data_IF_425575661543
#
_entry.id   IF_425575661543
#
_cell.length_a   1.000
_cell.length_b   1.000
_cell.length_c   1.000
_cell.angle_alpha   90.00
_cell.angle_beta   90.00
_cell.angle_gamma   90.00
#
_symmetry.space_group_name_H-M   'P 1'
#
loop_
_entity.id
_entity.type
_entity.pdbx_description
1 polymer ?
#
# COMPACT_ATOMS: atom_id res chain seq x y z
N UNK A 1 14.85 0.30 18.23
CA UNK A 1 14.21 1.07 17.17
C UNK A 1 14.70 0.89 15.32
N UNK A 2 13.88 0.66 14.72
CA UNK A 2 14.71 0.36 13.24
C UNK A 2 14.66 1.78 12.97
N UNK A 3 16.04 2.33 12.42
CA UNK A 3 16.30 3.56 11.99
C UNK A 3 15.15 4.73 11.61
N UNK A 4 14.65 5.60 12.16
CA UNK A 4 13.84 6.52 12.04
C UNK A 4 13.85 7.18 10.45
N UNK A 5 13.00 6.86 9.38
CA UNK A 5 12.73 7.39 8.34
C UNK A 5 13.53 8.70 7.98
N UNK A 6 14.75 9.40 7.71
CA UNK A 6 15.21 10.54 7.76
C UNK A 6 14.95 11.40 6.44
N UNK A 7 14.83 12.86 6.62
CA UNK A 7 14.60 13.22 5.60
C UNK A 7 15.33 13.44 3.95
N UNK A 8 16.76 12.69 4.42
CA UNK A 8 17.81 12.44 3.25
C UNK A 8 17.35 11.67 2.96
N UNK A 9 17.48 10.36 3.59
CA UNK A 9 16.57 9.07 2.80
C UNK A 9 15.34 9.01 1.43
N UNK A 10 14.35 9.43 2.52
CA UNK A 10 13.39 10.42 1.59
C UNK A 10 13.59 10.95 -0.18
N UNK A 11 14.85 12.05 0.35
CA UNK A 11 15.29 13.42 -0.75
C UNK A 11 15.99 12.04 -1.81
N UNK A 12 17.05 11.10 -0.98
CA UNK A 12 17.54 10.33 -1.74
C UNK A 12 16.97 9.42 -2.69
N UNK A 13 15.94 9.04 -2.60
CA UNK A 13 14.94 7.57 -2.84
C UNK A 13 13.95 8.23 -3.68
N UNK A 14 14.33 9.93 -3.70
CA UNK A 14 13.02 10.30 -4.71
C UNK A 14 11.83 10.82 -4.66
N UNK A 15 11.29 10.24 -3.06
CA UNK A 15 10.26 10.53 -2.72
C UNK A 15 9.27 11.73 -3.14
N UNK A 16 9.93 12.42 -2.77
CA UNK A 16 9.32 14.00 -2.77
C UNK A 16 9.34 14.43 -3.97
N UNK A 17 9.15 13.65 -5.03
CA UNK A 17 8.74 13.76 -6.79
C UNK A 17 7.02 13.73 -6.64
N UNK A 18 6.55 14.96 -6.83
CA UNK A 18 5.05 14.59 -7.15
C UNK A 18 4.69 14.26 -8.80
N UNK A 19 3.36 14.58 -9.09
CA UNK A 19 2.62 14.30 -10.63
C UNK A 19 3.27 15.93 -11.53
N UNK A 20 2.86 15.91 -12.25
CA UNK A 20 2.69 17.24 -13.23
C UNK A 20 1.45 18.06 -12.70
N UNK A 21 1.92 19.45 -13.17
CA UNK A 21 0.90 20.29 -12.36
C UNK A 21 -0.90 20.21 -13.17
N UNK A 22 -0.51 19.57 -14.71
CA UNK A 22 -1.52 19.25 -15.17
C UNK A 22 -2.97 18.27 -14.18
N UNK A 23 -1.69 17.02 -13.96
CA UNK A 23 -2.82 16.05 -13.30
C UNK A 23 -2.61 16.09 -11.39
N UNK A 24 -2.48 17.27 -11.17
CA UNK A 24 -2.65 17.39 -9.64
C UNK A 24 -3.85 17.80 -9.38
N UNK A 25 -4.53 17.21 -7.88
CA UNK A 25 -5.73 17.35 -7.24
C UNK A 25 -5.93 18.54 -6.41
N UNK A 26 -7.21 19.34 -6.11
CA UNK A 26 -6.71 20.74 -5.25
C UNK A 26 -6.73 20.72 -3.68
N UNK A 27 -7.10 19.53 -3.79
CA UNK A 27 -7.14 19.00 -2.19
C UNK A 27 -5.29 18.86 -1.69
N UNK A 28 -4.92 18.42 -2.63
CA UNK A 28 -3.33 18.18 -2.32
C UNK A 28 -2.41 19.48 -2.02
N UNK A 29 -3.14 21.03 -2.22
CA UNK A 29 -2.47 22.28 -1.97
C UNK A 29 -1.36 22.03 -0.85
N UNK A 30 -2.18 21.90 0.58
CA UNK A 30 -1.35 21.89 1.80
C UNK A 30 -0.48 20.91 2.00
N UNK A 31 0.31 19.54 0.93
CA UNK A 31 1.19 18.96 0.89
C UNK A 31 2.19 19.36 -0.13
N UNK A 32 1.89 19.66 -1.10
CA UNK A 32 3.00 20.75 -1.69
C UNK A 32 3.82 21.69 -1.42
N UNK A 33 4.91 21.35 -1.29
CA UNK A 33 6.13 22.40 -1.22
C UNK A 33 6.20 23.54 -2.21
N UNK A 34 6.44 23.06 -3.23
CA UNK A 34 6.69 24.06 -4.49
C UNK A 34 6.44 23.07 -5.83
N UNK A 35 6.65 24.27 -6.31
CA UNK A 35 6.38 23.52 -8.35
C UNK A 35 8.02 24.13 -9.47
N UNK A 36 8.67 22.76 -9.75
CA UNK A 36 9.98 22.77 -10.25
C UNK A 36 9.48 22.18 -12.02
N UNK A 37 9.98 22.43 -12.80
CA UNK A 37 10.09 22.40 -13.95
C UNK A 37 8.62 21.78 -14.00
N UNK A 38 7.72 22.17 -13.90
CA UNK A 38 5.90 21.40 -13.98
C UNK A 38 5.93 20.18 -12.96
N UNK A 39 6.73 19.96 -12.17
CA UNK A 39 6.57 19.03 -11.56
C UNK A 39 6.40 19.21 -10.27
N UNK A 40 5.48 18.73 -9.21
CA UNK A 40 4.86 19.35 -8.08
C UNK A 40 6.18 18.24 -7.00
N UNK A 41 6.45 19.01 -6.02
CA UNK A 41 7.29 18.53 -4.53
C UNK A 41 6.54 18.90 -3.41
N UNK A 42 6.76 17.56 -2.96
CA UNK A 42 5.78 17.25 -2.59
C UNK A 42 6.75 17.46 -0.57
N UNK A 43 6.10 18.30 -0.15
CA UNK A 43 6.71 18.37 1.70
C UNK A 43 7.28 17.14 2.30
N UNK A 44 8.82 16.79 2.67
CA UNK A 44 9.46 16.07 3.42
C UNK A 44 8.84 16.08 4.88
N UNK A 45 9.18 17.16 5.58
CA UNK A 45 8.47 17.58 6.78
C UNK A 45 7.49 17.34 7.43
N UNK A 46 6.64 17.67 6.57
CA UNK A 46 4.77 16.98 6.65
C UNK A 46 4.65 15.58 6.67
N UNK A 47 5.83 14.93 5.21
CA UNK A 47 5.06 13.49 4.96
C UNK A 47 6.13 12.97 6.24
N UNK A 48 6.98 13.30 6.90
CA UNK A 48 7.57 12.65 8.12
C UNK A 48 6.97 12.83 9.25
N UNK A 49 6.18 14.08 9.57
CA UNK A 49 5.13 13.34 10.86
C UNK A 49 3.79 13.18 10.89
N UNK A 50 3.56 12.68 9.07
CA UNK A 50 2.22 12.00 9.12
C UNK A 50 2.74 10.49 9.04
N UNK A 51 4.39 10.12 8.32
CA UNK A 51 4.54 9.00 8.70
C UNK A 51 4.69 8.49 10.25
N UNK A 52 5.28 9.41 11.28
CA UNK A 52 4.77 9.05 12.67
C UNK A 52 3.32 8.66 13.14
N UNK A 53 3.00 9.53 12.56
CA UNK A 53 1.27 8.96 13.04
C UNK A 53 0.65 7.95 12.67
N UNK A 54 0.95 7.21 11.12
CA UNK A 54 0.48 6.23 10.70
C UNK A 54 0.99 4.93 11.20
N UNK A 55 2.71 5.18 11.55
CA UNK A 55 3.22 4.10 11.85
C UNK A 55 2.87 3.52 13.34
N UNK A 56 2.05 4.82 14.37
CA UNK A 56 2.07 4.48 15.78
C UNK A 56 0.25 3.88 15.36
N UNK A 57 -0.48 4.32 14.38
CA UNK A 57 -1.88 3.64 13.93
C UNK A 57 -1.82 2.21 13.77
N UNK A 58 -1.10 1.93 12.92
CA UNK A 58 -0.19 0.61 12.47
C UNK A 58 -0.11 -0.80 13.29
N UNK A 59 1.15 0.15 14.23
CA UNK A 59 1.19 -0.57 15.88
C UNK A 59 0.62 -0.87 16.58
N UNK A 60 -0.32 0.10 16.49
CA UNK A 60 -1.81 -0.07 17.69
C UNK A 60 -2.83 -1.26 17.08
N UNK A 61 -2.98 -1.04 15.79
CA UNK A 61 -3.86 -1.86 15.12
C UNK A 61 -3.56 -3.27 14.99
N UNK A 62 -1.92 -3.89 14.72
CA UNK A 62 -1.51 -5.17 15.00
C UNK A 62 -1.21 -5.77 16.40
N UNK A 63 -1.16 -4.47 17.57
CA UNK A 63 -1.20 -4.86 18.78
C UNK A 63 -2.27 -5.42 19.63
N UNK A 64 -3.32 -4.88 19.29
CA UNK A 64 -4.83 -5.19 19.24
C UNK A 64 -5.40 -6.36 18.38
N UNK A 65 -4.40 -6.89 17.64
CA UNK A 65 -4.67 -8.57 17.10
C UNK A 65 -5.51 -8.12 15.31
N UNK A 66 -5.30 -6.80 15.39
CA UNK A 66 -5.57 -6.64 13.73
C UNK A 66 -4.94 -6.89 12.84
N UNK A 67 -5.80 -7.30 11.73
CA UNK A 67 -5.29 -7.52 10.14
C UNK A 67 -4.77 -6.51 9.61
N UNK A 68 -3.57 -6.29 8.41
CA UNK A 68 -3.64 -5.46 7.52
C UNK A 68 -3.18 -6.04 5.87
N UNK A 69 -4.60 -5.27 5.34
CA UNK A 69 -4.23 -5.48 3.99
C UNK A 69 -3.60 -4.20 3.00
N UNK A 70 -2.29 -5.48 2.53
CA UNK A 70 -1.42 -4.14 1.55
C UNK A 70 -2.16 -4.54 0.12
N UNK A 71 -2.05 -3.33 -0.93
CA UNK A 71 -3.04 -3.07 -2.00
C UNK A 71 -2.16 -2.43 -3.01
N UNK A 72 -1.82 -2.93 -3.51
CA UNK A 72 -1.26 -2.03 -5.34
C UNK A 72 -1.48 -2.97 -6.43
N UNK A 73 -1.45 -2.10 -7.79
CA UNK A 73 -1.94 -3.27 -8.82
C UNK A 73 -1.14 -2.34 -9.83
N UNK A 74 0.07 -1.38 -9.23
CA UNK A 74 1.48 -1.15 -9.88
C UNK A 74 2.34 -1.68 -10.62
N UNK A 75 2.58 -2.09 -11.62
CA UNK A 75 3.50 -3.05 -12.45
C UNK A 75 5.22 -2.95 -11.13
N UNK A 76 5.12 -1.62 -10.73
CA UNK A 76 6.70 -1.31 -10.18
C UNK A 76 6.81 -1.79 -8.66
N UNK A 77 5.23 -1.97 -7.90
CA UNK A 77 4.95 -2.41 -6.66
C UNK A 77 4.76 -3.65 -6.49
N UNK A 78 4.60 -4.59 -7.49
CA UNK A 78 3.85 -5.51 -7.02
C UNK A 78 4.68 -6.61 -6.65
N UNK A 79 5.84 -6.58 -6.63
CA UNK A 79 6.47 -7.70 -6.23
C UNK A 79 7.25 -7.16 -4.93
N UNK A 80 7.51 -6.27 -4.73
CA UNK A 80 7.60 -5.24 -3.38
C UNK A 80 6.43 -5.60 -2.10
N UNK A 81 5.07 -5.26 -2.90
CA UNK A 81 4.19 -5.52 -1.57
C UNK A 81 4.13 -7.02 -1.35
N UNK A 82 4.15 -8.16 -2.47
CA UNK A 82 4.17 -9.44 -1.83
C UNK A 82 4.72 -9.97 -1.00
N UNK A 83 6.21 -9.29 -1.14
CA UNK A 83 7.55 -9.42 -0.49
C UNK A 83 7.14 -9.26 1.02
N UNK A 84 7.30 -7.81 0.75
CA UNK A 84 7.57 -7.20 2.34
C UNK A 84 5.75 -7.63 2.72
N UNK A 85 4.57 -8.19 2.60
CA UNK A 85 3.15 -8.31 3.05
C UNK A 85 3.60 -10.01 3.92
N UNK A 86 4.23 -10.97 2.80
CA UNK A 86 5.03 -12.23 3.03
C UNK A 86 5.87 -12.41 4.50
N UNK A 87 6.78 -11.14 4.50
CA UNK A 87 7.65 -10.90 5.30
C UNK A 87 7.50 -11.12 6.78
N UNK A 88 5.92 -9.96 6.69
CA UNK A 88 5.51 -9.38 8.15
C UNK A 88 3.75 -10.52 8.24
N UNK A 89 3.62 -11.72 7.74
CA UNK A 89 2.50 -12.27 7.46
C UNK A 89 1.39 -11.92 7.30
N UNK A 90 1.51 -10.95 6.72
CA UNK A 90 -0.34 -9.91 6.17
C UNK A 90 -0.41 -10.46 4.91
N UNK A 91 -1.62 -9.98 4.82
CA UNK A 91 -2.76 -10.10 3.92
C UNK A 91 -2.18 -9.09 2.21
N UNK A 92 -2.36 -9.48 1.12
CA UNK A 92 -1.98 -8.67 -0.19
C UNK A 92 -3.11 -8.89 -1.41
N UNK A 93 -2.98 -8.00 -1.96
CA UNK A 93 -3.68 -7.94 -3.37
C UNK A 93 -2.68 -7.02 -4.16
N UNK A 94 -1.66 -7.36 -4.94
CA UNK A 94 -0.57 -6.82 -5.53
C UNK A 94 -1.06 -7.08 -7.42
N UNK A 95 -1.89 -7.97 -7.71
CA UNK A 95 -2.43 -7.70 -9.55
C UNK A 95 -3.75 -7.11 -9.71
N UNK A 96 -4.96 -7.63 -9.15
CA UNK A 96 -6.30 -6.87 -9.94
C UNK A 96 -7.26 -6.55 -8.47
N UNK A 97 -7.45 -5.46 -8.50
CA UNK A 97 -8.34 -5.41 -7.38
C UNK A 97 -10.00 -5.59 -7.68
N UNK A 98 -10.63 -6.85 -7.13
CA UNK A 98 -12.17 -7.15 -7.49
C UNK A 98 -12.94 -5.94 -7.17
N UNK A 99 -14.14 -5.41 -7.71
CA UNK A 99 -15.19 -5.37 -7.06
C UNK A 99 -15.93 -5.93 -6.43
N UNK A 100 -16.22 -5.65 -4.72
CA UNK A 100 -16.86 -6.19 -3.94
C UNK A 100 -15.76 -7.06 -2.62
N UNK A 101 -14.81 -6.99 -2.81
CA UNK A 101 -13.86 -7.61 -2.16
C UNK A 101 -13.84 -7.26 -0.75
N UNK A 102 -14.19 -5.61 -0.23
CA UNK A 102 -14.19 -5.61 0.96
C UNK A 102 -15.87 -5.14 1.07
N UNK A 103 -16.47 -5.11 0.15
CA UNK A 103 -18.30 -4.69 0.48
C UNK A 103 -19.57 -5.79 0.24
N UNK A 104 -18.70 -6.67 -0.42
CA UNK A 104 -19.32 -8.15 -1.14
C UNK A 104 -18.79 -9.26 -0.67
N UNK A 105 -17.84 -8.96 0.68
CA UNK A 105 -17.14 -10.51 1.33
C UNK A 105 -17.33 -11.78 0.91
N UNK A 106 -19.18 -11.90 1.44
CA UNK A 106 -19.11 -13.66 0.64
C UNK A 106 -19.19 -13.66 -0.07
N UNK A 107 -19.62 -13.30 -1.04
CA UNK A 107 -19.69 -13.33 -2.85
C UNK A 107 -18.27 -13.99 -3.29
N UNK A 108 -17.35 -13.02 -2.20
CA UNK A 108 -15.98 -13.28 -2.81
C UNK A 108 -14.84 -14.33 -2.26
N UNK A 109 -15.70 -14.57 -0.76
CA UNK A 109 -15.33 -15.77 0.10
C UNK A 109 -16.14 -17.04 -0.97
N UNK A 110 -17.11 -16.93 -1.03
CA UNK A 110 -17.37 -18.14 -1.74
C UNK A 110 -16.62 -18.50 -3.17
N UNK A 111 -16.45 -18.01 -4.18
CA UNK A 111 -15.04 -18.21 -4.75
C UNK A 111 -13.32 -18.24 -4.60
N UNK A 112 -13.04 -18.13 -3.38
CA UNK A 112 -12.30 -18.78 -2.78
C UNK A 112 -12.10 -19.95 -2.29
N UNK A 113 -13.27 -19.94 -1.79
CA UNK A 113 -13.56 -21.76 -1.09
C UNK A 113 -13.89 -22.72 -2.44
N UNK A 114 -14.53 -21.96 -3.68
CA UNK A 114 -14.11 -22.61 -4.76
C UNK A 114 -13.02 -23.08 -5.70
N UNK A 115 -12.37 -22.03 -5.67
CA UNK A 115 -11.01 -22.07 -5.68
C UNK A 115 -10.10 -23.17 -4.99
N UNK A 116 -10.00 -23.48 -3.61
CA UNK A 116 -9.64 -24.34 -2.82
C UNK A 116 -9.83 -25.17 -3.16
N UNK A 117 -11.39 -25.71 -3.44
CA UNK A 117 -12.25 -27.14 -3.78
C UNK A 117 -11.35 -27.73 -5.30
N UNK A 118 -11.07 -26.51 -6.11
CA UNK A 118 -10.53 -26.76 -7.18
C UNK A 118 -8.97 -27.50 -7.66
N UNK A 119 -8.62 -26.81 -6.76
CA UNK A 119 -7.22 -27.35 -6.34
C UNK A 119 -7.01 -28.31 -5.70
N UNK A 120 -7.94 -29.07 -4.41
CA UNK A 120 -7.58 -29.84 -4.00
C UNK A 120 -8.01 -31.41 -5.22
N UNK A 121 -8.81 -30.90 -5.56
CA UNK A 121 -9.29 -32.24 -6.55
C UNK A 121 -8.28 -32.20 -7.65
N UNK A 122 -7.50 -31.39 -7.97
CA UNK A 122 -6.48 -31.42 -8.92
C UNK A 122 -5.26 -32.29 -8.44
N UNK A 123 -5.15 -31.88 -7.54
CA UNK A 123 -3.98 -32.29 -6.28
C UNK A 123 -4.76 -34.33 -5.95
N UNK A 124 -5.41 -34.38 -6.38
CA UNK A 124 -6.15 -35.41 -6.07
C UNK A 124 -5.93 -36.36 -7.01
N UNK A 125 -5.88 -35.74 -8.26
CA UNK A 125 -5.84 -36.05 -9.93
C UNK A 125 -7.03 -36.54 -10.37
N UNK A 126 -8.47 -36.15 -9.91
CA UNK A 126 -9.15 -35.67 -10.40
C UNK A 126 -9.51 -34.72 -11.69
#
# INVERSE_FOLDING_TARGET
MPDSVTIKQLLEAGAHFGHQTSRWHPRMKNYIFTKRNGIHIIDLEQTISLLDKAFDFVQQTVAEGGKILFVSTKKQAQDIIEEEAKRCDMYYVNQRWIGGVLTNFATIQARIDHLVRLEDQQARGD
#
